data_IF_012068136188
#
_entry.id   IF_012068136188
#
_cell.length_a   1.000
_cell.length_b   1.000
_cell.length_c   1.000
_cell.angle_alpha   90.00
_cell.angle_beta   90.00
_cell.angle_gamma   90.00
#
_symmetry.space_group_name_H-M   'P 1'
#
loop_
_entity.id
_entity.type
_entity.pdbx_description
1 polymer ?
#
# COMPACT_ATOMS: atom_id res chain seq x y z
N UNK A 1 -65.58 4.10 -19.99
CA UNK A 1 -65.04 3.37 -20.17
C UNK A 1 -64.38 2.64 -18.79
N UNK A 2 -65.22 1.69 -18.17
CA UNK A 2 -64.51 1.05 -16.65
C UNK A 2 -63.67 0.36 -17.32
N UNK A 3 -62.40 0.78 -17.26
CA UNK A 3 -61.12 -0.90 -17.66
C UNK A 3 -61.33 -1.74 -16.07
N UNK A 4 -61.91 -3.36 -16.56
CA UNK A 4 -61.53 -3.81 -15.89
C UNK A 4 -60.43 -4.63 -15.92
N UNK A 5 -59.62 -3.55 -15.07
CA UNK A 5 -58.10 -4.46 -14.39
C UNK A 5 -58.99 -5.44 -13.65
N UNK A 6 -58.21 -6.42 -13.91
CA UNK A 6 -58.41 -7.87 -12.86
C UNK A 6 -58.33 -7.89 -12.12
N UNK A 7 -58.92 -8.00 -11.18
CA UNK A 7 -59.27 -7.87 -9.21
C UNK A 7 -57.46 -8.59 -9.05
N UNK A 8 -56.95 -9.51 -9.64
CA UNK A 8 -55.70 -10.46 -9.26
C UNK A 8 -54.71 -9.61 -9.45
N UNK A 9 -54.82 -8.10 -10.28
CA UNK A 9 -53.74 -7.17 -10.03
C UNK A 9 -53.40 -6.34 -8.46
N UNK A 10 -54.75 -6.17 -7.63
CA UNK A 10 -54.84 -5.75 -6.84
C UNK A 10 -54.05 -7.04 -5.75
N UNK A 11 -54.74 -8.39 -6.04
CA UNK A 11 -54.01 -9.68 -5.15
C UNK A 11 -53.07 -9.86 -5.21
N UNK A 12 -52.14 -9.82 -6.68
CA UNK A 12 -50.78 -9.79 -6.84
C UNK A 12 -49.94 -9.07 -6.18
N UNK A 13 -50.18 -7.36 -5.98
CA UNK A 13 -49.64 -6.55 -5.44
C UNK A 13 -49.81 -6.52 -3.87
N UNK A 14 -50.51 -6.72 -3.26
CA UNK A 14 -50.96 -7.23 -1.81
C UNK A 14 -50.08 -8.42 -1.73
N UNK A 15 -49.99 -9.28 -2.54
CA UNK A 15 -49.33 -10.71 -2.01
C UNK A 15 -47.35 -9.97 -2.03
N UNK A 16 -47.22 -9.37 -2.96
CA UNK A 16 -45.54 -8.58 -3.33
C UNK A 16 -45.40 -8.08 -2.23
N UNK A 17 -46.02 -7.08 -1.79
CA UNK A 17 -45.63 -6.24 -0.47
C UNK A 17 -46.07 -7.34 0.61
N UNK A 18 -46.37 -8.48 0.90
CA UNK A 18 -46.31 -9.15 2.07
C UNK A 18 -45.22 -10.03 2.06
N UNK A 19 -44.81 -10.65 0.92
CA UNK A 19 -43.44 -10.64 0.43
C UNK A 19 -42.02 -10.20 0.82
N UNK A 20 -42.30 -8.68 0.42
CA UNK A 20 -41.50 -8.06 0.72
C UNK A 20 -41.10 -7.57 2.04
N UNK A 21 -41.89 -7.30 2.81
CA UNK A 21 -42.35 -7.60 4.34
C UNK A 21 -41.49 -8.72 5.34
N UNK A 22 -41.91 -9.91 4.35
CA UNK A 22 -41.17 -10.93 5.11
C UNK A 22 -39.85 -11.43 4.73
N UNK A 23 -39.31 -10.56 3.49
CA UNK A 23 -37.90 -10.26 3.43
C UNK A 23 -37.57 -9.46 4.35
N UNK A 24 -37.86 -7.90 4.26
CA UNK A 24 -37.37 -7.07 5.19
C UNK A 24 -36.99 -7.30 6.78
N UNK A 25 -38.24 -8.40 7.10
CA UNK A 25 -38.27 -9.07 8.48
C UNK A 25 -36.93 -9.80 8.84
N UNK A 26 -36.80 -11.06 7.96
CA UNK A 26 -35.83 -11.63 7.87
C UNK A 26 -34.46 -11.12 7.58
N UNK A 27 -34.13 -10.02 7.29
CA UNK A 27 -32.86 -9.55 6.75
C UNK A 27 -32.76 -8.79 8.21
N UNK A 28 -33.33 -8.33 8.94
CA UNK A 28 -33.24 -7.28 9.98
C UNK A 28 -32.69 -8.50 11.03
N UNK A 29 -33.57 -9.61 11.15
CA UNK A 29 -33.55 -10.68 12.24
C UNK A 29 -31.82 -11.03 11.64
N UNK A 30 -31.10 -11.07 10.91
CA UNK A 30 -29.65 -11.57 10.48
C UNK A 30 -28.79 -10.37 10.59
N UNK A 31 -29.09 -9.05 11.16
CA UNK A 31 -28.26 -7.94 11.03
C UNK A 31 -27.83 -7.19 9.81
N UNK A 32 -28.83 -8.14 8.73
CA UNK A 32 -28.63 -7.22 7.39
C UNK A 32 -29.43 -6.17 6.88
N UNK A 33 -28.88 -5.57 6.03
CA UNK A 33 -29.90 -4.64 5.37
C UNK A 33 -30.48 -4.87 3.79
N UNK A 34 -30.92 -4.57 3.16
CA UNK A 34 -31.39 -5.12 1.75
C UNK A 34 -30.30 -4.80 0.82
N UNK A 35 -30.13 -5.48 0.02
CA UNK A 35 -28.41 -5.15 -0.74
C UNK A 35 -29.27 -3.88 -1.49
N UNK A 36 -28.90 -2.65 -1.81
CA UNK A 36 -28.44 -2.10 -2.86
C UNK A 36 -28.03 -2.80 -4.51
N UNK A 37 -29.15 -2.41 -5.29
CA UNK A 37 -29.37 -2.97 -6.54
C UNK A 37 -28.18 -2.56 -7.65
N UNK A 38 -26.82 -3.23 -8.08
CA UNK A 38 -25.54 -2.65 -8.63
C UNK A 38 -26.13 -1.93 -10.50
N UNK A 39 -25.34 -0.51 -10.82
CA UNK A 39 -26.10 -1.05 -12.41
C UNK A 39 -25.70 -1.59 -12.78
N UNK A 40 -26.15 -2.07 -14.17
CA UNK A 40 -26.00 -3.06 -15.05
C UNK A 40 -24.47 -2.45 -15.89
N UNK A 41 -23.78 -3.59 -15.84
CA UNK A 41 -21.98 -3.72 -16.19
C UNK A 41 -21.02 -3.21 -15.02
N UNK A 42 -21.65 -2.41 -14.28
CA UNK A 42 -20.33 -2.50 -12.93
C UNK A 42 -20.27 -3.62 -12.28
N UNK A 43 -19.41 -4.36 -11.66
CA UNK A 43 -18.38 -5.08 -10.80
C UNK A 43 -18.40 -4.16 -9.48
N UNK A 44 -19.13 -4.54 -8.48
CA UNK A 44 -18.14 -3.40 -6.89
C UNK A 44 -16.58 -4.48 -6.79
N UNK A 45 -16.34 -4.71 -7.54
CA UNK A 45 -14.54 -5.44 -7.17
C UNK A 45 -13.11 -4.58 -7.20
N UNK A 46 -13.58 -3.63 -7.82
CA UNK A 46 -12.41 -2.49 -8.14
C UNK A 46 -12.78 -1.49 -6.80
N UNK A 47 -13.70 -1.65 -5.79
CA UNK A 47 -14.06 -0.82 -4.56
C UNK A 47 -13.37 -1.19 -3.46
N UNK A 48 -12.73 -2.52 -3.48
CA UNK A 48 -12.42 -3.37 -2.34
C UNK A 48 -11.17 -2.57 -1.58
N UNK A 49 -11.43 -2.08 0.02
CA UNK A 49 -9.88 -1.53 0.29
C UNK A 49 -8.42 -2.92 -0.11
N UNK A 50 -7.17 -2.43 -0.37
CA UNK A 50 -6.66 -2.92 -0.35
C UNK A 50 -6.37 -4.79 0.61
N UNK A 51 -6.78 -4.72 1.67
CA UNK A 51 -6.87 -5.39 2.82
C UNK A 51 -7.49 -6.81 2.72
N UNK A 52 -9.06 -6.11 1.96
CA UNK A 52 -9.98 -7.16 1.34
C UNK A 52 -10.30 -7.71 -0.02
N UNK A 53 -9.15 -7.20 -0.61
CA UNK A 53 -9.18 -7.65 -2.36
C UNK A 53 -9.22 -9.28 -2.91
N UNK A 54 -10.13 -9.20 -3.33
CA UNK A 54 -10.36 -10.98 -3.80
C UNK A 54 -8.68 -11.15 -4.53
N UNK A 55 -7.92 -11.73 -4.08
CA UNK A 55 -6.85 -12.19 -4.22
C UNK A 55 -6.64 -13.38 -5.51
N UNK A 56 -6.21 -13.46 -6.66
CA UNK A 56 -6.79 -14.43 -7.19
C UNK A 56 -5.98 -15.33 -6.97
N UNK A 57 -6.76 -17.46 -7.31
CA UNK A 57 -5.96 -18.22 -7.39
C UNK A 57 -4.02 -18.07 -7.38
N UNK A 58 -3.79 -17.76 -8.31
CA UNK A 58 -2.47 -17.21 -8.83
C UNK A 58 -1.90 -16.58 -7.80
N UNK A 59 -2.34 -15.52 -7.52
CA UNK A 59 -1.78 -14.36 -6.13
C UNK A 59 -1.34 -15.50 -4.62
N UNK A 60 -3.04 -16.09 -4.59
CA UNK A 60 -2.77 -16.51 -3.03
C UNK A 60 -1.78 -17.88 -3.31
N UNK A 61 -1.82 -18.22 -4.00
CA UNK A 61 -0.21 -19.78 -4.79
C UNK A 61 1.22 -18.58 -4.45
N UNK A 62 1.52 -17.94 -4.74
CA UNK A 62 2.62 -16.78 -4.99
C UNK A 62 2.66 -16.38 -3.47
N UNK A 63 1.45 -15.97 -2.47
CA UNK A 63 1.82 -15.58 -1.60
C UNK A 63 2.11 -16.88 -0.70
N UNK A 64 1.18 -17.81 -0.33
CA UNK A 64 1.55 -19.06 -0.04
C UNK A 64 2.94 -19.50 0.25
N UNK A 65 3.17 -19.74 -1.08
CA UNK A 65 4.64 -20.28 -1.39
C UNK A 65 6.00 -19.56 -0.73
N UNK A 66 5.83 -17.95 -0.98
CA UNK A 66 6.44 -17.07 -0.23
C UNK A 66 6.67 -16.96 1.13
N UNK A 67 5.53 -17.12 1.52
CA UNK A 67 5.04 -16.94 3.13
C UNK A 67 6.01 -18.57 3.42
N UNK A 68 5.82 -19.18 3.12
CA UNK A 68 6.46 -20.97 3.73
C UNK A 68 7.66 -21.16 3.17
N UNK A 69 8.44 -20.61 2.10
CA UNK A 69 9.97 -20.20 2.38
C UNK A 69 10.52 -19.57 2.91
N UNK A 70 9.54 -18.19 3.62
CA UNK A 70 10.81 -17.44 4.53
C UNK A 70 10.08 -17.58 6.42
N UNK A 71 9.05 -18.22 6.27
CA UNK A 71 9.05 -18.98 7.70
C UNK A 71 9.76 -20.19 8.30
N UNK A 72 9.98 -21.52 7.00
CA UNK A 72 10.15 -22.75 7.32
C UNK A 72 11.47 -22.59 6.82
N UNK A 73 11.92 -21.36 6.21
CA UNK A 73 13.53 -22.41 5.17
C UNK A 73 14.66 -22.29 6.20
N UNK A 74 15.42 -23.02 6.02
CA UNK A 74 16.81 -23.36 6.99
C UNK A 74 17.16 -21.97 7.19
N UNK A 75 17.17 -20.85 8.24
CA UNK A 75 18.27 -19.89 8.95
C UNK A 75 19.74 -20.56 8.46
N UNK A 76 20.22 -20.51 7.45
CA UNK A 76 21.57 -21.04 7.24
C UNK A 76 22.49 -19.92 7.81
N UNK A 77 23.43 -20.26 9.02
CA UNK A 77 24.30 -19.67 9.60
C UNK A 77 24.80 -18.51 8.97
N UNK A 78 24.61 -17.81 9.25
CA UNK A 78 25.11 -16.19 8.61
C UNK A 78 26.35 -16.12 8.79
N UNK A 79 27.44 -16.44 8.59
CA UNK A 79 29.02 -16.49 8.37
C UNK A 79 29.50 -15.11 9.00
N UNK A 80 29.44 -14.29 9.91
CA UNK A 80 29.70 -12.80 9.97
C UNK A 80 30.89 -12.53 9.18
N UNK A 81 30.43 -12.19 7.98
CA UNK A 81 32.02 -11.29 7.21
C UNK A 81 32.12 -10.26 7.80
N UNK A 82 32.97 -9.83 8.42
CA UNK A 82 33.18 -8.33 8.59
C UNK A 82 32.90 -7.55 7.80
N UNK A 83 32.43 -6.51 7.77
CA UNK A 83 31.82 -5.12 6.77
C UNK A 83 32.98 -4.45 5.91
N UNK A 84 33.58 -4.10 4.94
CA UNK A 84 34.24 -3.45 4.66
C UNK A 84 34.11 -2.29 4.65
N UNK A 85 35.15 -1.64 4.09
CA UNK A 85 34.83 0.15 4.88
C UNK A 85 34.04 0.92 4.26
N UNK A 86 33.66 0.55 2.81
CA UNK A 86 32.51 1.22 2.14
C UNK A 86 31.63 0.73 2.86
N UNK A 87 31.02 -0.70 3.46
CA UNK A 87 30.14 -0.68 3.57
C UNK A 87 30.04 -0.28 5.40
N UNK A 88 30.89 0.14 6.43
CA UNK A 88 30.72 0.77 7.32
C UNK A 88 30.69 2.58 7.16
N UNK A 89 31.54 3.26 6.27
CA UNK A 89 30.61 4.45 5.24
C UNK A 89 29.55 4.61 5.10
N UNK A 90 28.98 3.49 4.57
CA UNK A 90 27.49 3.81 3.60
C UNK A 90 26.30 3.28 4.93
N UNK A 91 26.77 2.46 6.04
CA UNK A 91 26.42 2.18 7.55
C UNK A 91 26.37 3.49 8.31
N UNK A 92 27.36 4.21 8.37
CA UNK A 92 27.52 5.38 9.33
C UNK A 92 26.68 6.66 8.39
N UNK A 93 26.98 6.66 7.09
CA UNK A 93 26.06 8.03 6.28
C UNK A 93 24.04 7.46 6.38
N UNK A 94 23.82 6.14 6.31
CA UNK A 94 22.57 5.91 6.70
C UNK A 94 21.87 6.01 7.92
N UNK A 95 22.92 5.57 9.34
CA UNK A 95 22.26 5.98 10.24
C UNK A 95 21.76 7.35 11.06
N UNK A 96 23.00 8.18 10.08
CA UNK A 96 23.19 10.08 10.61
C UNK A 96 22.33 10.44 9.82
N UNK A 97 21.68 9.78 8.20
CA UNK A 97 20.35 10.45 7.58
C UNK A 97 19.43 9.95 8.22
N UNK A 98 19.25 8.77 8.69
CA UNK A 98 18.07 8.69 9.64
C UNK A 98 17.69 9.43 10.45
N UNK A 99 18.53 9.40 11.11
CA UNK A 99 18.47 10.62 12.68
C UNK A 99 17.88 11.65 12.01
N UNK A 100 18.60 12.74 11.17
CA UNK A 100 17.72 13.86 11.02
C UNK A 100 17.16 13.57 10.13
N UNK A 101 16.18 12.64 9.57
CA UNK A 101 14.86 12.72 8.85
C UNK A 101 13.79 12.56 10.39
N UNK A 102 14.44 11.86 11.13
CA UNK A 102 13.83 11.71 12.52
C UNK A 102 13.37 13.24 13.15
N UNK A 103 14.27 14.09 13.24
CA UNK A 103 14.68 15.33 13.68
C UNK A 103 13.76 16.22 13.04
N UNK A 104 13.38 16.08 11.73
CA UNK A 104 12.95 16.39 10.90
C UNK A 104 13.48 17.76 9.74
N UNK A 105 15.24 17.23 9.97
CA UNK A 105 16.33 18.18 9.56
C UNK A 105 16.57 17.20 8.12
N UNK A 106 16.58 18.05 6.98
CA UNK A 106 17.23 17.51 5.70
C UNK A 106 19.09 17.75 5.46
N UNK A 107 19.67 18.22 6.40
CA UNK A 107 20.82 18.52 6.24
C UNK A 107 21.73 17.38 7.79
N UNK A 108 22.57 16.48 7.35
CA UNK A 108 23.59 15.66 8.65
C UNK A 108 24.98 15.39 8.28
N UNK A 109 25.36 15.04 8.98
CA UNK A 109 27.11 15.17 8.72
C UNK A 109 27.97 13.72 8.78
N UNK A 110 28.04 13.14 7.34
CA UNK A 110 28.19 12.22 6.89
C UNK A 110 29.67 11.88 6.51
N UNK A 111 30.45 10.59 6.37
CA UNK A 111 31.60 10.49 5.52
C UNK A 111 31.81 10.38 4.13
N UNK A 112 32.64 11.16 3.75
CA UNK A 112 32.57 11.39 2.24
C UNK A 112 34.40 10.65 1.81
N UNK A 113 34.26 10.42 0.83
CA UNK A 113 35.62 9.41 0.17
C UNK A 113 36.32 10.68 0.01
N UNK A 114 36.11 11.95 -0.83
CA UNK A 114 37.39 12.55 -0.84
C UNK A 114 37.60 14.06 -0.31
N UNK A 115 36.25 13.62 1.02
CA UNK A 115 35.94 14.84 1.56
C UNK A 115 36.44 14.75 3.12
N UNK A 116 35.95 13.17 3.54
CA UNK A 116 36.11 13.34 4.81
C UNK A 116 34.76 13.71 5.31
N UNK A 117 34.59 13.76 6.86
CA UNK A 117 33.20 14.37 7.51
C UNK A 117 33.03 15.59 6.93
N UNK A 118 31.82 15.28 6.01
CA UNK A 118 31.19 16.61 5.79
C UNK A 118 29.85 16.47 6.05
N UNK A 119 28.76 17.93 5.42
CA UNK A 119 27.66 17.98 5.55
C UNK A 119 27.19 17.32 4.13
N UNK A 120 25.52 16.56 4.58
CA UNK A 120 25.14 16.39 3.32
C UNK A 120 23.72 16.77 2.78
N UNK A 121 22.97 16.73 2.34
CA UNK A 121 21.70 17.21 2.06
C UNK A 121 20.73 15.95 1.09
N UNK A 122 20.08 16.12 2.06
CA UNK A 122 18.85 14.94 1.50
C UNK A 122 17.77 15.80 0.88
N UNK A 123 17.29 15.04 -0.21
CA UNK A 123 16.27 15.51 -1.46
C UNK A 123 15.24 14.89 -1.32
N UNK A 124 14.14 15.66 -1.93
CA UNK A 124 12.76 14.84 -1.63
C UNK A 124 12.93 13.58 -2.60
N UNK A 125 13.39 13.48 -3.31
CA UNK A 125 14.01 11.97 -3.98
C UNK A 125 14.54 11.02 -3.09
N UNK A 126 15.05 11.07 -1.68
CA UNK A 126 15.52 9.98 -1.04
C UNK A 126 16.95 10.26 -1.37
N UNK A 127 17.69 10.94 -2.08
CA UNK A 127 19.07 10.62 -2.58
C UNK A 127 19.70 11.79 -1.74
N UNK A 128 20.83 11.51 -1.47
CA UNK A 128 21.53 12.18 -0.87
C UNK A 128 22.91 12.33 -0.99
N UNK A 129 23.50 13.89 -1.26
CA UNK A 129 25.07 14.25 -1.68
C UNK A 129 25.48 15.00 -0.64
N UNK A 130 26.93 15.22 -0.43
CA UNK A 130 27.91 15.71 -0.02
C UNK A 130 27.46 17.19 -0.46
N UNK A 131 27.83 18.11 0.00
CA UNK A 131 27.59 19.69 -0.49
C UNK A 131 28.95 19.92 -1.24
N UNK A 132 30.31 19.68 -0.36
CA UNK A 132 31.60 20.22 -1.25
C UNK A 132 31.50 19.33 -2.69
N UNK A 133 31.13 18.05 -2.83
CA UNK A 133 31.02 17.54 -3.56
C UNK A 133 30.09 18.19 -4.73
N UNK A 134 29.19 18.64 -4.44
CA UNK A 134 27.96 19.33 -4.89
C UNK A 134 28.44 20.22 -5.86
N UNK A 135 29.07 21.25 -4.78
CA UNK A 135 29.53 22.56 -5.11
C UNK A 135 30.56 22.17 -6.63
N UNK A 136 31.82 21.88 -6.26
CA UNK A 136 32.77 21.22 -6.74
C UNK A 136 32.10 20.71 -8.31
N UNK A 137 31.51 20.22 -8.43
CA UNK A 137 30.43 19.73 -9.82
C UNK A 137 29.91 20.91 -10.60
N UNK A 138 29.02 22.13 -9.14
CA UNK A 138 28.55 23.19 -9.89
C UNK A 138 29.86 24.13 -10.58
N UNK A 139 30.74 24.12 -10.32
CA UNK A 139 31.88 25.03 -10.53
C UNK A 139 32.30 24.65 -11.60
N UNK A 140 32.62 23.25 -11.82
CA UNK A 140 33.02 22.46 -13.17
C UNK A 140 32.08 23.10 -14.36
N UNK A 141 30.75 23.06 -14.04
CA UNK A 141 29.86 22.86 -14.85
C UNK A 141 29.62 24.41 -15.87
N UNK A 142 30.65 25.39 -14.90
CA UNK A 142 30.07 26.94 -14.87
C UNK A 142 31.60 27.36 -15.97
N UNK A 143 32.62 26.40 -15.99
CA UNK A 143 33.87 26.45 -16.68
C UNK A 143 33.58 25.99 -17.90
N UNK A 144 32.95 24.83 -18.12
CA UNK A 144 32.58 24.36 -19.40
C UNK A 144 31.07 24.85 -20.48
#
# INVERSE_FOLDING_TARGET
MKSNLAHDVFINQGKAIALANQVDDWLEAQGKSEPVQIPFGQSRLSLKSKDNEYKTGQQSMRESTSNSISKNGPVLSSKVRPLTKEQERQKYNFNAKNKALAAGENEFKGNCDLHGITDYKVYNSGKYHCLQCHERTKQLRKEA
#
